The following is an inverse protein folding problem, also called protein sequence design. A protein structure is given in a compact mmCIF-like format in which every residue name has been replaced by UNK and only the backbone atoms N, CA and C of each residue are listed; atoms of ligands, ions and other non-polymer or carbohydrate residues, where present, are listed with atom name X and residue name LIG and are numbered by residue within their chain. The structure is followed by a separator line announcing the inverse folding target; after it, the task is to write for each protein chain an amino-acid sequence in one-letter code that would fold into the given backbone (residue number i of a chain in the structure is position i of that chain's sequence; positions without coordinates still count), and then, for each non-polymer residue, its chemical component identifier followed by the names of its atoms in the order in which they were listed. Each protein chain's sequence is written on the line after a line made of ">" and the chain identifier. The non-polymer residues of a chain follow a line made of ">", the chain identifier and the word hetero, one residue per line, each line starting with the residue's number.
data_IF_538448534479
#
_entry.id   IF_538448534479
#
_cell.length_a   1.000
_cell.length_b   1.000
_cell.length_c   1.000
_cell.angle_alpha   90.00
_cell.angle_beta   90.00
_cell.angle_gamma   90.00
#
_symmetry.space_group_name_H-M   'P 1'
#
loop_
_entity.id
_entity.type
_entity.pdbx_description
1 polymer ?
#
# COMPACT_ATOMS: atom_id res chain seq x y z
N UNK A 1 -0.70 18.03 13.26
CA UNK A 1 0.47 17.53 13.03
C UNK A 1 0.61 15.68 13.75
N UNK A 2 0.82 14.71 13.13
CA UNK A 2 0.39 13.17 13.63
C UNK A 2 1.46 12.82 12.52
N UNK A 3 2.92 13.94 12.73
CA UNK A 3 3.88 13.18 12.10
C UNK A 3 5.14 12.13 12.92
N UNK A 4 4.24 11.40 13.98
CA UNK A 4 5.18 10.43 14.32
C UNK A 4 4.90 9.33 14.47
N UNK A 5 3.37 9.13 13.83
CA UNK A 5 2.70 7.70 13.69
C UNK A 5 3.14 6.54 12.88
N UNK A 6 3.50 5.47 13.84
CA UNK A 6 4.36 4.26 13.28
C UNK A 6 3.67 3.28 12.62
N UNK A 7 1.96 3.22 13.00
CA UNK A 7 1.24 2.11 12.59
C UNK A 7 -0.07 2.77 12.56
N UNK A 8 -0.55 2.12 11.56
CA UNK A 8 -2.23 3.17 10.72
C UNK A 8 -3.15 2.00 10.47
N UNK A 9 -3.85 1.42 11.30
CA UNK A 9 -5.12 0.58 10.65
C UNK A 9 -6.44 0.92 10.54
N UNK A 10 -6.87 0.77 8.79
CA UNK A 10 -8.23 1.65 8.90
C UNK A 10 -8.84 0.42 7.98
N UNK A 11 -8.29 -0.85 8.73
CA UNK A 11 -9.55 -2.33 8.56
C UNK A 11 -10.78 -2.48 8.51
N UNK A 12 -11.06 -2.79 7.54
CA UNK A 12 -12.95 -2.42 7.88
C UNK A 12 -13.51 -1.61 7.35
N UNK A 13 -12.96 -0.67 7.00
CA UNK A 13 -13.93 0.68 6.25
C UNK A 13 -14.04 0.57 4.85
N UNK A 14 -15.02 1.46 4.62
CA UNK A 14 -15.02 1.32 3.21
C UNK A 14 -14.36 2.67 2.25
N UNK A 15 -13.13 1.82 1.86
CA UNK A 15 -12.01 2.94 1.38
C UNK A 15 -11.99 2.48 0.04
N UNK A 16 -13.09 2.62 -0.98
CA UNK A 16 -13.20 2.41 -2.12
C UNK A 16 -11.77 3.14 -3.13
N UNK A 17 -11.60 3.75 -2.66
CA UNK A 17 -10.65 4.66 -3.47
C UNK A 17 -9.10 5.36 -2.23
N UNK A 18 -8.03 5.35 -2.51
CA UNK A 18 -7.40 6.16 -1.87
C UNK A 18 -6.40 7.41 -2.97
N UNK A 19 -6.72 8.67 -2.47
CA UNK A 19 -6.66 9.69 -3.47
C UNK A 19 -4.81 9.71 -3.40
N UNK A 20 -4.42 10.61 -4.22
CA UNK A 20 -2.67 10.88 -4.23
C UNK A 20 -2.15 11.40 -3.08
N UNK A 21 -1.41 11.67 -2.07
CA UNK A 21 -0.86 12.30 -1.66
C UNK A 21 -1.72 11.86 0.13
N UNK A 22 -2.60 10.92 -0.01
CA UNK A 22 -3.60 10.96 1.44
C UNK A 22 -2.57 10.79 2.82
N UNK A 23 -2.02 9.98 2.38
CA UNK A 23 -0.71 9.74 3.02
C UNK A 23 0.71 10.11 3.27
N UNK A 24 0.81 11.26 2.59
CA UNK A 24 2.01 12.18 2.17
C UNK A 24 3.00 12.51 3.71
N UNK A 25 2.54 13.13 4.67
CA UNK A 25 3.37 13.34 6.23
C UNK A 25 3.13 12.26 7.37
N UNK A 26 3.09 11.01 6.38
CA UNK A 26 3.24 10.10 7.64
C UNK A 26 4.26 9.02 7.03
N UNK A 27 5.35 10.44 6.78
CA UNK A 27 6.94 9.54 6.83
C UNK A 27 7.34 8.62 7.73
N UNK A 28 6.82 8.63 8.85
CA UNK A 28 7.23 7.87 9.70
C UNK A 28 7.03 6.24 9.78
N UNK A 29 5.69 6.06 9.04
CA UNK A 29 4.97 5.01 9.32
C UNK A 29 5.62 3.61 8.64
N UNK A 30 5.67 2.31 9.59
CA UNK A 30 6.31 1.16 9.31
C UNK A 30 5.02 0.26 9.08
N UNK A 31 3.53 0.58 9.75
CA UNK A 31 2.56 -0.67 8.84
C UNK A 31 1.65 -0.06 8.90
N UNK A 32 1.16 0.05 7.56
CA UNK A 32 -0.18 0.18 6.98
C UNK A 32 -1.46 -0.82 6.77
N UNK A 33 -2.31 -0.92 7.44
CA UNK A 33 -3.45 -1.93 7.05
C UNK A 33 -4.24 -1.76 6.63
N UNK A 34 -4.79 -1.99 5.60
CA UNK A 34 -6.26 -1.51 4.91
C UNK A 34 -6.43 -3.02 4.11
N UNK A 35 -6.43 -3.73 4.94
CA UNK A 35 -7.25 -5.06 4.73
C UNK A 35 -8.65 -4.71 4.85
N UNK A 36 -9.56 -5.43 3.54
CA UNK A 36 -11.01 -5.74 3.74
C UNK A 36 -12.16 -4.38 3.52
N UNK A 37 -11.14 -3.27 3.05
CA UNK A 37 -11.34 -1.88 2.64
C UNK A 37 -12.19 -1.73 1.22
N UNK A 38 -12.67 -3.05 0.51
CA UNK A 38 -13.42 -2.54 -0.88
C UNK A 38 -12.38 -2.02 -1.98
N UNK A 39 -10.72 -1.56 -2.00
CA UNK A 39 -10.55 -1.06 -3.24
C UNK A 39 -10.15 -2.33 -3.61
N UNK A 40 -10.20 -1.20 -5.13
CA UNK A 40 -10.38 -1.79 -6.33
C UNK A 40 -9.02 -1.83 -7.38
N UNK A 41 -7.90 -0.48 -7.63
CA UNK A 41 -7.09 -0.30 -7.73
C UNK A 41 -5.96 0.51 -6.49
N UNK A 42 -4.71 0.44 -7.44
CA UNK A 42 -3.70 0.88 -6.11
C UNK A 42 -2.96 2.27 -7.59
N UNK A 43 -3.05 3.27 -7.51
CA UNK A 43 -2.63 4.29 -8.26
C UNK A 43 -1.15 4.65 -7.97
N UNK A 44 -0.39 5.43 -8.89
CA UNK A 44 0.50 5.99 -8.65
C UNK A 44 0.49 7.46 -7.87
N UNK A 45 1.18 7.94 -6.78
CA UNK A 45 1.47 8.64 -5.70
C UNK A 45 0.13 8.49 -4.60
N UNK A 46 -0.47 7.23 -4.47
CA UNK A 46 -1.69 7.34 -3.40
C UNK A 46 -0.74 6.32 -2.18
N UNK A 47 0.86 6.34 -2.45
CA UNK A 47 1.42 5.92 -1.30
C UNK A 47 2.49 7.10 -1.53
N UNK A 48 2.62 8.06 -1.27
CA UNK A 48 3.91 8.81 -1.75
C UNK A 48 3.84 9.53 -0.22
N UNK A 49 5.36 9.45 0.21
CA UNK A 49 6.13 9.84 1.60
C UNK A 49 6.15 8.93 2.33
N UNK A 50 5.38 7.33 1.90
CA UNK A 50 5.75 6.58 3.10
C UNK A 50 7.12 5.36 2.95
N UNK A 51 8.17 6.16 2.61
CA UNK A 51 9.51 5.82 2.54
C UNK A 51 9.69 4.74 3.47
N UNK A 52 9.68 4.82 4.74
CA UNK A 52 9.99 4.21 5.82
C UNK A 52 8.42 2.71 6.09
N UNK A 53 7.70 2.85 4.77
CA UNK A 53 6.72 1.54 5.20
C UNK A 53 7.60 0.43 5.24
N UNK A 54 7.13 -0.45 6.03
CA UNK A 54 7.94 -2.16 6.22
C UNK A 54 7.03 -3.26 5.75
N UNK A 55 5.55 -2.83 6.36
CA UNK A 55 4.80 -4.01 6.23
C UNK A 55 3.21 -2.95 5.87
N UNK A 56 2.99 -3.31 4.35
CA UNK A 56 1.87 -3.06 4.17
C UNK A 56 0.21 -4.77 3.73
N UNK A 57 -0.59 -4.46 4.59
CA UNK A 57 -1.53 -5.42 4.37
C UNK A 57 -2.96 -5.09 3.74
N UNK A 58 -2.99 -5.42 2.25
CA UNK A 58 -3.99 -5.36 1.54
C UNK A 58 -5.00 -6.51 1.03
N UNK A 59 -5.25 -7.34 2.16
CA UNK A 59 -5.41 -8.48 1.74
C UNK A 59 -6.82 -8.18 1.98
N UNK A 60 -7.90 -9.36 1.35
CA UNK A 60 -9.30 -9.52 1.32
C UNK A 60 -10.02 -8.27 0.41
N UNK A 61 -9.67 -7.49 -0.59
CA UNK A 61 -9.64 -6.16 -1.47
C UNK A 61 -10.62 -7.13 -2.81
N UNK A 62 -10.87 -5.91 -3.51
CA UNK A 62 -11.27 -5.88 -4.93
C UNK A 62 -10.10 -5.91 -5.90
N UNK A 63 -8.77 -5.85 -5.28
CA UNK A 63 -8.21 -5.03 -6.34
C UNK A 63 -7.46 -5.71 -7.67
N UNK A 64 -8.16 -5.10 -8.82
CA UNK A 64 -7.79 -5.66 -10.25
C UNK A 64 -6.57 -5.15 -11.19
N UNK A 65 -6.17 -3.82 -10.69
CA UNK A 65 -5.11 -3.29 -11.21
C UNK A 65 -4.19 -2.55 -10.11
N UNK A 66 -2.86 -2.69 -10.73
CA UNK A 66 -2.05 -1.88 -10.11
C UNK A 66 -1.10 -1.48 -10.61
N UNK A 67 -1.09 0.14 -11.08
CA UNK A 67 0.01 1.23 -11.41
C UNK A 67 1.31 0.53 -11.36
N UNK A 68 2.08 1.05 -12.67
CA UNK A 68 3.28 1.18 -12.47
C UNK A 68 4.40 1.94 -11.70
N UNK A 69 3.30 3.09 -11.28
CA UNK A 69 3.68 3.73 -10.29
C UNK A 69 3.52 3.67 -8.60
N UNK A 70 2.47 2.46 -8.29
CA UNK A 70 1.62 2.21 -7.38
C UNK A 70 2.54 2.69 -6.19
N UNK A 71 3.99 1.99 -6.52
CA UNK A 71 4.84 1.20 -5.11
C UNK A 71 6.25 1.84 -5.33
N UNK A 72 6.01 2.96 -5.66
CA UNK A 72 7.64 3.47 -5.95
C UNK A 72 8.27 3.95 -4.86
N UNK A 73 7.56 4.38 -4.29
CA UNK A 73 7.68 5.17 -2.66
C UNK A 73 8.35 4.01 -1.41
N UNK A 74 7.39 3.13 -2.12
CA UNK A 74 7.76 1.85 -0.84
C UNK A 74 9.11 1.18 -0.56
N UNK A 75 10.30 1.94 -0.51
CA UNK A 75 11.44 1.65 -0.94
C UNK A 75 11.97 0.75 0.39
N UNK A 76 11.32 1.18 1.58
CA UNK A 76 11.65 0.23 2.76
C UNK A 76 10.77 -1.38 3.22
N UNK A 77 10.05 -1.79 1.84
CA UNK A 77 9.09 -2.35 1.81
C UNK A 77 9.39 -3.60 2.15
N UNK A 78 9.18 -4.67 2.95
CA UNK A 78 9.50 -6.25 3.52
C UNK A 78 8.41 -7.10 3.11
N UNK A 79 7.45 -6.51 3.49
CA UNK A 79 6.37 -7.27 3.56
C UNK A 79 4.68 -6.75 2.86
N UNK A 80 4.87 -7.62 1.75
CA UNK A 80 3.15 -7.13 1.00
C UNK A 80 2.01 -8.27 0.85
N UNK A 81 0.96 -7.99 1.89
CA UNK A 81 -0.14 -8.82 1.33
C UNK A 81 -1.03 -8.23 0.33
N UNK A 82 -0.97 -9.57 -0.47
CA UNK A 82 -1.85 -9.20 -1.66
C UNK A 82 -2.83 -10.28 -1.73
N UNK A 83 -3.41 -11.36 -0.96
CA UNK A 83 -4.18 -12.47 -1.10
C UNK A 83 -5.36 -11.97 -0.67
N UNK A 84 -6.47 -12.74 -1.29
CA UNK A 84 -7.70 -12.58 -1.74
C UNK A 84 -8.00 -11.03 -2.11
N UNK A 85 -7.46 -11.22 -3.57
CA UNK A 85 -7.64 -9.90 -4.68
C UNK A 85 -8.05 -10.47 -5.93
N UNK A 86 -8.33 -9.49 -6.96
CA UNK A 86 -8.62 -9.91 -8.29
C UNK A 86 -7.45 -9.81 -8.94
N UNK A 87 -6.35 -9.86 -8.93
CA UNK A 87 -5.04 -9.22 -9.57
C UNK A 87 -4.29 -10.39 -10.49
N UNK A 88 -5.20 -10.28 -11.45
CA UNK A 88 -4.92 -11.52 -13.07
C UNK A 88 -3.43 -10.74 -13.64
N UNK A 89 -3.19 -9.70 -13.20
CA UNK A 89 -1.68 -9.36 -14.05
C UNK A 89 -0.56 -9.34 -12.95
N UNK A 90 0.43 -9.60 -13.42
CA UNK A 90 2.08 -9.18 -12.37
C UNK A 90 1.94 -8.04 -12.34
N UNK A 91 1.86 -7.09 -11.33
CA UNK A 91 2.35 -5.57 -11.44
C UNK A 91 3.94 -5.44 -11.41
N UNK A 92 3.90 -4.20 -12.48
CA UNK A 92 5.33 -4.10 -13.15
C UNK A 92 5.80 -3.28 -12.07
N UNK A 93 5.30 -2.50 -11.27
CA UNK A 93 5.68 -1.98 -9.85
C UNK A 93 6.48 -2.90 -9.10
N UNK A 94 6.30 -4.06 -8.80
CA UNK A 94 6.97 -4.84 -7.55
C UNK A 94 8.42 -5.04 -7.80
N UNK A 95 9.21 -4.45 -9.36
CA UNK A 95 10.19 -4.82 -9.59
C UNK A 95 11.27 -3.72 -8.65
N UNK A 96 10.70 -2.59 -8.22
CA UNK A 96 11.40 -1.54 -7.16
C UNK A 96 11.03 -1.59 -6.01
N UNK A 97 10.69 -2.81 -5.48
CA UNK A 97 10.41 -3.31 -4.02
C UNK A 97 11.80 -4.52 -3.56
N UNK A 98 12.92 -3.56 -3.71
CA UNK A 98 14.21 -4.51 -3.87
C UNK A 98 14.39 -5.08 -2.59
N UNK A 99 13.67 -4.73 -1.20
CA UNK A 99 14.06 -5.10 -0.12
C UNK A 99 12.59 -6.16 0.20
N UNK A 100 11.85 -6.59 -0.60
CA UNK A 100 10.50 -7.67 -0.48
C UNK A 100 11.06 -8.70 -0.10
N UNK A 101 10.54 -9.60 0.94
CA UNK A 101 11.11 -10.44 1.47
C UNK A 101 9.91 -11.41 1.41
N UNK A 102 8.43 -11.32 1.74
CA UNK A 102 7.42 -11.59 1.84
C UNK A 102 6.32 -10.98 0.48
N UNK A 103 5.56 -12.01 0.19
CA UNK A 103 4.44 -11.33 -0.81
C UNK A 103 3.15 -12.21 -1.20
#
# INVERSE_FOLDING_TARGET
>A
MVTQLEELTLADNSLHLIDPLTFYDLNKLKRLNLQNCGLKSLTAHAFQGLTNLISFLLKRNQIMKITSGAFSNLTALKVLELDDNLINTFPEGLNKLTHLQEL
#
